data_IF_634014958240
#
_entry.id   IF_634014958240
#
_cell.length_a   1.000
_cell.length_b   1.000
_cell.length_c   1.000
_cell.angle_alpha   90.00
_cell.angle_beta   90.00
_cell.angle_gamma   90.00
#
_symmetry.space_group_name_H-M   'P 1'
#
loop_
_entity.id
_entity.type
_entity.pdbx_description
1 polymer ?
#
# COMPACT_ATOMS: atom_id res chain seq x y z
N UNK A 1 -7.60 18.81 -12.88
CA UNK A 1 -8.03 17.85 -11.76
C UNK A 1 -9.99 17.78 -12.56
N UNK A 2 -10.29 16.88 -12.48
CA UNK A 2 -11.90 16.43 -12.91
C UNK A 2 -12.61 16.81 -12.21
N UNK A 3 -14.05 16.83 -12.33
CA UNK A 3 -15.11 16.96 -11.33
C UNK A 3 -15.11 16.38 -10.06
N UNK A 4 -14.94 14.70 -10.63
CA UNK A 4 -14.86 13.74 -10.14
C UNK A 4 -13.78 13.88 -8.83
N UNK A 5 -12.68 13.89 -9.02
CA UNK A 5 -11.82 14.05 -8.55
C UNK A 5 -11.72 15.27 -7.26
N UNK A 6 -12.05 16.26 -7.83
CA UNK A 6 -13.04 17.80 -7.15
C UNK A 6 -13.88 17.68 -5.65
N UNK A 7 -14.76 16.42 -6.44
CA UNK A 7 -16.13 15.85 -5.22
C UNK A 7 -15.58 15.20 -4.04
N UNK A 8 -14.59 14.23 -4.52
CA UNK A 8 -14.14 13.47 -3.71
C UNK A 8 -12.98 13.64 -3.03
N UNK A 9 -12.31 14.96 -3.32
CA UNK A 9 -11.17 15.62 -2.76
C UNK A 9 -11.76 16.72 -1.46
N UNK A 10 -13.31 17.17 -1.78
CA UNK A 10 -14.23 17.76 -0.80
C UNK A 10 -14.91 17.16 0.06
N UNK A 11 -15.08 15.91 -0.56
CA UNK A 11 -16.14 14.57 0.57
C UNK A 11 -14.75 14.66 1.58
N UNK A 12 -13.54 13.90 1.02
CA UNK A 12 -12.12 13.51 2.12
C UNK A 12 -12.21 14.88 3.07
N UNK A 13 -12.08 15.34 2.76
CA UNK A 13 -11.48 16.72 3.52
C UNK A 13 -12.82 17.63 4.66
N UNK A 14 -13.55 16.71 3.95
CA UNK A 14 -15.05 17.21 5.33
C UNK A 14 -15.31 16.24 6.37
N UNK A 15 -14.29 14.71 6.00
CA UNK A 15 -14.66 13.58 6.71
C UNK A 15 -12.98 13.93 7.37
N UNK A 16 -12.13 14.64 7.43
CA UNK A 16 -11.43 14.76 8.24
C UNK A 16 -11.03 14.53 9.33
N UNK A 17 -11.04 13.62 10.20
CA UNK A 17 -10.51 13.27 11.56
C UNK A 17 -9.74 13.66 12.09
N UNK A 18 -9.85 14.49 12.88
CA UNK A 18 -8.51 14.82 14.25
C UNK A 18 -8.18 13.74 15.20
N UNK A 19 -6.70 13.30 15.21
CA UNK A 19 -6.48 12.53 16.41
C UNK A 19 -6.25 13.19 17.57
N UNK A 20 -6.77 13.16 18.73
CA UNK A 20 -6.38 13.62 20.02
C UNK A 20 -5.84 12.28 20.64
N UNK A 21 -4.67 12.39 20.97
CA UNK A 21 -3.85 11.62 21.85
C UNK A 21 -4.61 11.08 23.53
N UNK A 22 -4.78 10.59 24.04
CA UNK A 22 -5.46 10.17 25.34
C UNK A 22 -7.19 10.08 25.43
N UNK A 23 -7.67 10.18 23.85
CA UNK A 23 -8.91 9.92 24.07
C UNK A 23 -9.42 8.44 23.11
N UNK A 24 -9.91 8.17 23.58
CA UNK A 24 -10.74 6.87 23.30
C UNK A 24 -11.25 6.80 21.79
N UNK A 25 -10.63 6.51 21.21
CA UNK A 25 -10.35 6.45 19.48
C UNK A 25 -11.88 5.63 19.12
N UNK A 26 -12.17 4.61 19.79
CA UNK A 26 -13.13 3.80 19.27
C UNK A 26 -13.41 2.98 18.33
N UNK A 27 -12.29 2.35 18.16
CA UNK A 27 -11.69 1.95 16.76
C UNK A 27 -12.67 0.90 16.06
N UNK A 28 -13.57 -0.23 16.86
CA UNK A 28 -14.64 -0.58 16.45
C UNK A 28 -15.79 -0.10 16.11
N UNK A 29 -15.97 1.01 16.53
CA UNK A 29 -17.17 1.86 15.50
C UNK A 29 -16.61 2.59 14.45
N UNK A 30 -14.76 2.96 14.50
CA UNK A 30 -14.67 3.61 13.25
C UNK A 30 -14.29 2.43 12.01
N UNK A 31 -14.08 1.37 12.33
CA UNK A 31 -14.40 0.22 11.35
C UNK A 31 -15.84 -0.08 10.41
N UNK A 32 -16.61 -0.04 11.69
CA UNK A 32 -17.98 -0.37 10.86
C UNK A 32 -18.36 0.63 10.49
N UNK A 33 -18.09 2.11 10.90
CA UNK A 33 -18.47 3.33 9.89
C UNK A 33 -17.82 2.88 8.52
N UNK A 34 -16.59 3.04 8.44
CA UNK A 34 -15.84 2.37 7.40
C UNK A 34 -16.28 1.60 6.27
N UNK A 35 -16.58 0.43 6.92
CA UNK A 35 -17.57 -0.75 5.62
C UNK A 35 -18.28 -0.15 6.15
N UNK A 36 -19.76 0.52 5.94
CA UNK A 36 -20.90 0.90 6.03
C UNK A 36 -20.56 2.11 5.03
N UNK A 37 -19.68 2.55 4.62
CA UNK A 37 -19.23 3.44 3.94
C UNK A 37 -18.98 3.04 2.69
N UNK A 38 -18.50 1.97 2.57
CA UNK A 38 -17.83 1.43 1.19
C UNK A 38 -19.27 0.05 1.38
N UNK A 39 -20.02 -0.03 1.82
CA UNK A 39 -20.84 -0.91 1.38
C UNK A 39 -21.57 -1.23 -0.40
N UNK A 40 -21.16 -0.37 -1.03
CA UNK A 40 -21.62 -0.35 -2.28
C UNK A 40 -20.30 -0.38 -3.17
N UNK A 41 -19.07 -0.49 -2.65
CA UNK A 41 -18.32 -0.31 -3.47
C UNK A 41 -17.17 -1.63 -3.40
N UNK A 42 -18.34 -2.84 -4.04
CA UNK A 42 -17.83 -3.61 -4.06
C UNK A 42 -17.40 -4.77 -5.32
N UNK A 43 -16.41 -5.65 -5.45
CA UNK A 43 -16.16 -5.94 -6.84
C UNK A 43 -17.22 -6.42 -7.48
N UNK A 44 -16.84 -6.18 -9.45
CA UNK A 44 -17.59 -6.49 -10.14
C UNK A 44 -18.36 -7.94 -10.35
N UNK A 45 -19.16 -8.10 -10.42
CA UNK A 45 -20.04 -9.63 -10.29
C UNK A 45 -19.19 -10.70 -11.26
N UNK A 46 -18.25 -10.43 -11.93
CA UNK A 46 -17.80 -11.54 -12.73
C UNK A 46 -16.57 -11.67 -12.42
N UNK A 47 -16.29 -11.18 -10.91
CA UNK A 47 -14.82 -11.78 -9.77
C UNK A 47 -15.61 -12.91 -9.20
N UNK A 48 -14.49 -13.38 -9.25
CA UNK A 48 -14.93 -14.90 -7.90
C UNK A 48 -14.41 -14.36 -7.25
N UNK A 49 -14.90 -14.48 -5.76
CA UNK A 49 -14.40 -14.33 -4.45
C UNK A 49 -14.36 -15.56 -3.54
N UNK A 50 -13.69 -16.18 -2.96
CA UNK A 50 -13.56 -17.32 -2.13
C UNK A 50 -12.33 -17.07 -1.13
N UNK A 51 -12.74 -17.47 0.18
CA UNK A 51 -11.72 -17.16 1.36
C UNK A 51 -10.32 -18.56 2.01
N UNK A 52 -9.40 -18.33 1.49
CA UNK A 52 -8.48 -19.39 2.24
C UNK A 52 -8.02 -19.39 3.34
N UNK A 53 -7.31 -20.01 4.66
CA UNK A 53 -6.10 -19.68 5.90
C UNK A 53 -5.10 -19.91 5.38
N UNK A 54 -4.05 -18.95 5.72
CA UNK A 54 -2.63 -19.13 5.88
C UNK A 54 -2.59 -18.58 6.91
N UNK A 55 -2.41 -20.07 8.09
CA UNK A 55 -2.38 -20.28 9.28
C UNK A 55 -3.39 -19.69 10.03
N UNK A 56 -3.49 -18.90 10.91
CA UNK A 56 -4.53 -17.88 11.64
C UNK A 56 -4.90 -17.03 10.54
N UNK A 57 -4.90 -16.78 9.54
CA UNK A 57 -4.87 -15.45 8.58
C UNK A 57 -5.86 -16.05 7.41
N UNK A 58 -6.72 -15.16 7.71
CA UNK A 58 -7.63 -15.36 6.47
C UNK A 58 -7.26 -14.64 5.34
N UNK A 59 -7.43 -14.88 4.11
CA UNK A 59 -7.21 -14.38 2.79
C UNK A 59 -8.02 -14.54 1.93
N UNK A 60 -8.09 -13.24 1.17
CA UNK A 60 -9.61 -13.40 0.37
C UNK A 60 -8.92 -13.48 -0.46
N UNK A 61 -9.14 -14.25 -1.35
CA UNK A 61 -9.07 -14.83 -3.31
C UNK A 61 -9.80 -14.17 -4.01
N UNK A 62 -9.71 -12.89 -5.03
CA UNK A 62 -10.26 -12.30 -6.26
C UNK A 62 -9.58 -12.85 -7.24
N UNK A 63 -10.68 -13.56 -8.12
CA UNK A 63 -10.14 -14.18 -9.75
C UNK A 63 -10.62 -13.95 -10.86
N UNK A 64 -10.77 -13.86 -11.81
CA UNK A 64 -11.48 -14.14 -13.24
C UNK A 64 -10.86 -15.00 -13.80
N UNK A 65 -12.03 -15.76 -14.94
CA UNK A 65 -11.79 -16.99 -15.64
C UNK A 65 -11.05 -16.55 -16.96
N UNK A 66 -10.60 -14.89 -16.82
CA UNK A 66 -9.83 -14.90 -18.12
C UNK A 66 -8.39 -14.36 -17.64
N UNK A 67 -7.98 -14.43 -16.55
CA UNK A 67 -7.14 -14.17 -16.11
C UNK A 67 -6.11 -15.15 -16.09
N UNK A 68 -4.90 -15.39 -16.23
CA UNK A 68 -3.58 -16.33 -16.04
C UNK A 68 -3.82 -16.18 -14.70
N UNK A 69 -3.79 -18.16 -14.65
CA UNK A 69 -3.95 -18.79 -13.10
C UNK A 69 -2.78 -19.04 -12.31
N UNK A 70 -1.14 -18.73 -13.10
CA UNK A 70 -0.29 -19.25 -12.50
C UNK A 70 0.79 -18.10 -12.15
N UNK A 71 -0.07 -16.59 -11.82
CA UNK A 71 0.45 -15.34 -11.26
C UNK A 71 -1.01 -14.40 -10.45
N UNK A 72 0.13 -14.22 -9.43
CA UNK A 72 -0.77 -13.34 -8.37
C UNK A 72 -0.49 -11.96 -7.70
N UNK A 73 -0.56 -11.08 -7.09
CA UNK A 73 -0.90 -10.13 -6.82
C UNK A 73 -1.20 -10.19 -5.35
N UNK A 74 0.06 -10.06 -4.35
CA UNK A 74 -0.55 -9.81 -3.13
C UNK A 74 -0.71 -8.74 -2.41
N UNK A 75 -2.27 -8.37 -2.43
CA UNK A 75 -2.71 -6.69 -2.01
C UNK A 75 -2.68 -6.97 -0.32
N UNK A 76 -1.67 -5.96 0.39
CA UNK A 76 -2.28 -5.29 1.54
C UNK A 76 -2.78 -4.44 1.39
N UNK A 77 -3.87 -3.71 2.50
CA UNK A 77 -4.81 -2.72 2.61
C UNK A 77 -4.15 -1.82 3.14
N UNK A 78 -4.22 -0.46 2.80
CA UNK A 78 -4.16 0.67 4.08
C UNK A 78 -4.52 0.75 5.30
N UNK A 79 -4.83 1.90 5.95
CA UNK A 79 -5.69 2.48 7.07
C UNK A 79 -5.11 2.59 8.37
N UNK A 80 -3.88 2.92 8.50
CA UNK A 80 -2.97 3.13 9.70
C UNK A 80 -2.71 2.59 10.36
N UNK A 81 -2.81 0.87 10.01
CA UNK A 81 -3.04 -0.07 11.19
C UNK A 81 -3.99 -0.17 11.90
N UNK A 82 -5.02 0.97 11.95
CA UNK A 82 -6.40 0.09 12.92
C UNK A 82 -7.15 0.47 12.44
N UNK A 83 -7.68 0.48 10.97
CA UNK A 83 -8.64 0.85 10.17
C UNK A 83 -8.78 0.13 8.97
N UNK A 84 -9.51 -0.53 8.35
CA UNK A 84 -9.24 -0.66 7.11
C UNK A 84 -9.54 -2.50 7.13
N UNK A 85 -10.22 -3.14 5.41
CA UNK A 85 -10.16 -4.75 5.58
C UNK A 85 -10.29 -4.68 3.86
N UNK A 86 -10.11 -5.77 4.30
CA UNK A 86 -10.54 -6.72 2.69
C UNK A 86 -11.31 -6.24 1.87
N UNK A 87 -12.69 -6.33 2.52
CA UNK A 87 -14.07 -5.76 1.86
C UNK A 87 -14.16 -4.55 1.38
N UNK A 88 -13.34 -3.42 2.38
CA UNK A 88 -13.50 -2.01 2.12
C UNK A 88 -12.59 -1.52 0.84
N UNK A 89 -12.19 -2.59 0.09
CA UNK A 89 -10.96 -2.12 -0.83
C UNK A 89 -11.21 -3.02 -2.31
N UNK A 90 -12.85 -4.00 -2.20
CA UNK A 90 -13.33 -4.84 -3.18
C UNK A 90 -13.48 -3.97 -4.45
N UNK A 91 -13.76 -2.70 -4.20
CA UNK A 91 -13.92 -1.88 -5.61
C UNK A 91 -12.46 -1.96 -6.50
N UNK A 92 -11.27 -1.30 -5.84
CA UNK A 92 -10.36 -1.23 -6.19
C UNK A 92 -9.31 -2.81 -6.45
N UNK A 93 -9.36 -3.73 -5.69
CA UNK A 93 -9.21 -4.69 -5.94
C UNK A 93 -9.66 -6.05 -7.14
N UNK A 94 -11.36 -5.82 -7.46
CA UNK A 94 -11.61 -6.28 -8.01
C UNK A 94 -11.48 -5.54 -9.72
N UNK A 95 -11.59 -3.98 -9.41
CA UNK A 95 -10.70 -3.31 -10.63
C UNK A 95 -8.97 -3.88 -11.02
N UNK A 96 -8.43 -4.51 -9.82
CA UNK A 96 -6.76 -5.47 -10.42
C UNK A 96 -7.35 -6.45 -11.35
N UNK A 97 -8.25 -6.96 -10.63
CA UNK A 97 -8.54 -8.26 -11.21
C UNK A 97 -9.47 -8.66 -13.07
N UNK A 98 -10.65 -7.21 -13.18
CA UNK A 98 -11.26 -6.82 -14.58
C UNK A 98 -10.54 -6.40 -15.13
N UNK A 99 -9.48 -5.22 -14.79
CA UNK A 99 -9.39 -4.13 -15.73
C UNK A 99 -8.51 -4.32 -15.90
N UNK A 100 -6.97 -4.86 -15.03
CA UNK A 100 -5.91 -4.90 -15.23
C UNK A 100 -5.48 -6.54 -15.46
N UNK A 101 -6.32 -7.42 -15.28
CA UNK A 101 -5.60 -8.38 -15.59
C UNK A 101 -5.04 -9.75 -14.77
N UNK A 102 -5.16 -9.22 -13.24
CA UNK A 102 -4.46 -10.10 -11.99
C UNK A 102 -5.32 -10.26 -11.42
N UNK A 103 -5.10 -12.19 -10.71
CA UNK A 103 -5.75 -12.40 -9.43
C UNK A 103 -5.26 -11.58 -8.35
N UNK A 104 -5.63 -11.38 -7.63
CA UNK A 104 -5.56 -10.95 -6.12
C UNK A 104 -5.67 -11.56 -4.74
N UNK A 105 -4.44 -11.48 -3.46
CA UNK A 105 -4.74 -12.69 -2.73
C UNK A 105 -4.69 -11.24 -1.69
N UNK A 106 -5.34 -10.84 -0.70
CA UNK A 106 -5.76 -9.82 0.46
C UNK A 106 -5.55 -10.76 1.53
N UNK A 107 -4.38 -10.42 2.64
CA UNK A 107 -4.71 -10.80 3.62
C UNK A 107 -5.42 -10.33 4.61
N UNK A 108 -6.72 -10.04 5.28
CA UNK A 108 -7.10 -9.55 6.24
C UNK A 108 -6.55 -9.72 7.92
N UNK A 109 -4.90 -8.93 7.84
CA UNK A 109 -4.57 -8.61 9.03
C UNK A 109 -4.67 -8.43 10.01
N UNK A 110 -4.39 -8.51 11.63
CA UNK A 110 -4.55 -8.16 12.45
C UNK A 110 -4.73 -6.68 13.10
N UNK A 111 -5.46 -6.26 13.54
CA UNK A 111 -4.93 -4.30 13.52
C UNK A 111 -5.23 -3.76 14.75
N UNK A 112 -4.08 -2.99 15.00
CA UNK A 112 -4.24 -2.50 16.32
C UNK A 112 -5.25 -1.41 16.39
N UNK A 113 -5.43 -1.55 18.10
CA UNK A 113 -4.30 -1.56 18.80
C UNK A 113 -4.69 -2.53 19.89
N UNK A 114 -5.81 -3.70 19.21
CA UNK A 114 -5.96 -4.79 19.82
C UNK A 114 -5.01 -5.99 19.71
N UNK A 115 -3.93 -5.05 18.41
CA UNK A 115 -3.28 -6.48 17.77
C UNK A 115 -1.87 -5.69 17.79
N UNK A 116 -1.24 -5.12 18.43
CA UNK A 116 0.32 -3.97 17.72
C UNK A 116 0.98 -4.70 17.29
N UNK A 117 2.02 -4.10 16.90
CA UNK A 117 3.54 -4.37 15.89
C UNK A 117 3.93 -5.61 16.69
N UNK A 118 4.16 -6.93 16.39
CA UNK A 118 4.23 -6.94 15.32
C UNK A 118 3.34 -7.52 14.40
N UNK A 119 1.64 -7.99 15.09
CA UNK A 119 1.11 -8.91 14.35
C UNK A 119 0.95 -8.74 12.90
N UNK A 120 0.37 -7.41 12.38
CA UNK A 120 0.14 -7.35 11.27
C UNK A 120 1.50 -7.79 10.47
N UNK A 121 2.92 -7.25 10.34
CA UNK A 121 3.90 -7.88 9.85
C UNK A 121 4.05 -9.50 9.80
N UNK A 122 3.59 -10.14 10.79
CA UNK A 122 3.69 -11.25 10.62
C UNK A 122 2.91 -12.05 10.17
N UNK A 123 1.50 -11.14 9.93
CA UNK A 123 0.12 -12.35 9.23
C UNK A 123 0.38 -11.94 7.74
N UNK A 124 0.84 -10.54 6.95
CA UNK A 124 1.49 -10.48 6.02
C UNK A 124 2.54 -11.65 5.44
N UNK A 125 3.57 -12.05 6.48
CA UNK A 125 4.30 -12.23 5.64
C UNK A 125 3.87 -14.38 5.57
N UNK A 126 2.92 -14.59 6.94
CA UNK A 126 2.12 -15.84 6.71
C UNK A 126 1.18 -15.66 5.35
N UNK A 127 0.66 -15.21 5.39
CA UNK A 127 0.16 -15.04 3.60
C UNK A 127 1.27 -15.21 2.83
N UNK A 128 2.32 -14.51 2.97
CA UNK A 128 3.19 -14.62 1.43
C UNK A 128 3.63 -16.28 1.70
N UNK A 129 4.03 -16.39 2.93
CA UNK A 129 4.37 -18.16 2.74
C UNK A 129 3.26 -19.02 2.17
N UNK A 130 2.34 -18.83 2.52
CA UNK A 130 1.40 -20.05 1.64
C UNK A 130 0.68 -19.64 -0.05
N UNK A 131 1.04 -18.41 -0.32
CA UNK A 131 1.45 -17.98 -1.56
C UNK A 131 2.59 -18.84 -2.13
N UNK A 132 3.64 -19.38 -1.67
CA UNK A 132 4.85 -19.64 -2.12
C UNK A 132 4.45 -21.33 -2.74
N UNK A 133 2.99 -21.82 -1.53
CA UNK A 133 3.26 -23.39 -1.74
C UNK A 133 2.11 -23.22 -3.29
N UNK A 134 1.89 -22.83 -3.78
CA UNK A 134 0.88 -22.30 -5.00
C UNK A 134 1.85 -21.71 -6.18
N UNK A 135 2.21 -20.62 -6.07
CA UNK A 135 2.91 -20.22 -6.95
C UNK A 135 4.63 -19.52 -6.98
N UNK A 136 5.04 -19.85 -8.09
CA UNK A 136 6.35 -19.64 -8.06
C UNK A 136 7.14 -18.11 -7.89
N UNK A 137 7.70 -17.63 -7.00
CA UNK A 137 8.20 -16.50 -6.64
C UNK A 137 7.84 -15.07 -7.27
N UNK A 138 8.69 -15.24 -8.53
CA UNK A 138 8.43 -14.67 -9.59
C UNK A 138 7.62 -14.33 -9.89
N UNK A 139 6.30 -14.85 -10.20
CA UNK A 139 5.19 -14.49 -10.08
C UNK A 139 3.61 -14.49 -9.16
N UNK A 140 4.60 -13.69 -7.89
CA UNK A 140 4.60 -12.71 -7.08
C UNK A 140 4.62 -11.69 -6.93
N UNK A 141 3.85 -10.42 -7.32
CA UNK A 141 4.06 -9.43 -7.16
C UNK A 141 3.33 -8.57 -5.79
N UNK A 142 4.13 -8.40 -4.50
CA UNK A 142 3.16 -7.51 -3.57
C UNK A 142 2.50 -6.09 -4.07
N UNK A 143 2.29 -5.49 -3.52
CA UNK A 143 1.34 -4.14 -3.65
C UNK A 143 0.56 -3.74 -2.55
N UNK A 144 0.69 -2.59 -1.86
CA UNK A 144 -0.42 -2.05 -0.78
C UNK A 144 -0.17 -0.89 -1.10
N UNK A 145 -1.02 0.08 0.14
CA UNK A 145 -0.99 1.11 0.15
C UNK A 145 -0.80 2.08 1.30
N UNK A 146 0.03 3.22 1.96
CA UNK A 146 -0.45 3.70 2.85
C UNK A 146 0.46 3.36 4.14
N UNK A 147 -0.14 2.43 5.34
CA UNK A 147 0.14 1.15 6.14
C UNK A 147 0.02 0.43 5.32
N UNK A 148 -0.30 -0.11 4.25
CA UNK A 148 -0.34 -1.50 3.51
C UNK A 148 0.72 -1.34 2.92
N UNK A 149 1.62 -0.08 2.48
CA UNK A 149 2.71 -0.04 1.68
C UNK A 149 3.93 -0.24 2.62
N UNK A 150 3.78 0.21 3.74
CA UNK A 150 4.76 0.22 5.06
C UNK A 150 4.78 -1.94 5.36
N UNK A 151 3.63 -2.08 5.00
CA UNK A 151 3.57 -3.48 5.30
C UNK A 151 4.26 -4.28 4.15
N UNK A 152 4.29 -4.18 2.88
CA UNK A 152 4.97 -4.25 1.77
C UNK A 152 6.22 -4.56 2.46
N UNK A 153 6.91 -3.74 2.36
CA UNK A 153 8.46 -3.05 2.42
C UNK A 153 8.70 -3.77 4.26
N UNK A 154 8.20 -4.02 4.51
CA UNK A 154 8.19 -5.14 6.02
C UNK A 154 8.65 -6.14 5.49
N UNK A 155 7.88 -6.44 4.90
CA UNK A 155 7.55 -8.00 3.97
C UNK A 155 8.75 -8.30 3.57
N UNK A 156 9.29 -7.51 2.28
CA UNK A 156 10.55 -7.98 1.89
C UNK A 156 11.47 -8.08 2.62
N UNK A 157 11.77 -7.00 3.66
CA UNK A 157 12.25 -7.63 5.22
C UNK A 157 12.45 -8.90 5.58
N UNK A 158 11.26 -9.11 6.18
CA UNK A 158 11.37 -10.53 6.52
C UNK A 158 11.49 -11.62 5.37
N UNK A 159 11.20 -11.77 4.36
CA UNK A 159 11.50 -12.26 3.39
C UNK A 159 13.23 -13.10 3.35
N UNK A 160 13.14 -11.72 2.85
CA UNK A 160 15.19 -11.46 3.14
C UNK A 160 15.66 -12.07 4.61
N UNK A 161 15.21 -11.61 5.61
CA UNK A 161 16.18 -12.32 6.53
C UNK A 161 15.72 -13.74 7.12
N UNK A 162 14.79 -14.42 6.57
CA UNK A 162 14.04 -15.56 6.74
C UNK A 162 14.31 -16.29 5.52
N UNK A 163 15.71 -15.69 4.43
CA UNK A 163 15.90 -16.84 3.25
C UNK A 163 15.26 -17.00 2.22
N UNK A 164 13.87 -16.69 2.43
CA UNK A 164 12.69 -17.14 1.81
C UNK A 164 12.64 -16.62 0.34
N UNK A 165 12.65 -17.53 -0.62
CA UNK A 165 12.49 -16.78 -2.35
C UNK A 165 11.88 -15.35 -2.22
N UNK A 166 12.27 -14.56 -3.29
CA UNK A 166 11.66 -13.40 -3.03
C UNK A 166 10.99 -13.40 -4.47
N UNK A 167 9.74 -12.07 -3.80
CA UNK A 167 8.85 -12.17 -5.21
C UNK A 167 9.13 -11.77 -6.27
N UNK A 168 8.79 -11.05 -7.60
CA UNK A 168 9.00 -10.77 -8.87
C UNK A 168 9.00 -8.85 -8.64
N UNK A 169 8.56 -8.08 -8.23
CA UNK A 169 8.03 -7.31 -7.37
C UNK A 169 8.03 -6.25 -5.82
N UNK A 170 7.86 -4.87 -5.31
CA UNK A 170 7.02 -4.62 -4.14
C UNK A 170 6.38 -3.34 -5.20
N UNK A 171 5.28 -2.95 -5.14
CA UNK A 171 4.51 -1.82 -5.58
C UNK A 171 3.73 -1.32 -4.28
N UNK A 172 4.25 -0.12 -3.97
CA UNK A 172 3.51 0.97 -2.98
C UNK A 172 3.03 1.94 -3.19
N UNK A 173 1.82 2.27 -2.94
CA UNK A 173 1.37 3.86 -3.05
C UNK A 173 1.24 4.77 -1.71
N UNK A 174 1.84 5.61 -2.00
CA UNK A 174 1.90 6.89 -0.71
C UNK A 174 2.76 5.93 0.45
N UNK A 175 3.30 4.92 0.25
CA UNK A 175 3.64 4.00 1.35
C UNK A 175 3.86 5.21 3.14
N UNK A 176 3.54 4.88 3.97
CA UNK A 176 4.66 5.37 5.15
C UNK A 176 5.79 4.88 5.58
N UNK A 177 7.45 5.34 5.64
CA UNK A 177 7.87 4.29 5.71
C UNK A 177 9.19 4.48 7.22
N UNK A 178 8.72 5.82 7.95
CA UNK A 178 9.25 6.03 8.96
C UNK A 178 8.07 6.21 9.99
N UNK A 179 8.20 6.68 11.53
CA UNK A 179 7.79 7.39 12.60
C UNK A 179 8.66 8.35 13.25
N UNK A 180 9.21 8.94 12.66
CA UNK A 180 10.33 10.08 13.51
C UNK A 180 10.01 11.68 12.87
N UNK A 181 8.55 11.40 12.10
CA UNK A 181 8.51 12.47 11.46
C UNK A 181 9.38 13.91 11.02
N UNK A 182 10.97 13.25 10.20
CA UNK A 182 11.68 13.99 10.09
C UNK A 182 11.16 14.71 9.14
N UNK A 183 11.09 13.94 8.02
CA UNK A 183 10.88 14.48 6.71
C UNK A 183 9.62 16.33 6.32
N UNK A 184 10.02 16.77 5.34
CA UNK A 184 9.27 18.27 5.41
C UNK A 184 8.08 17.92 5.03
N UNK A 185 7.49 17.09 3.95
CA UNK A 185 6.22 16.93 3.93
C UNK A 185 5.46 17.02 4.47
N UNK A 186 5.28 16.84 5.57
CA UNK A 186 4.76 16.47 6.71
C UNK A 186 4.16 17.90 7.46
N UNK A 187 5.03 18.47 7.20
CA UNK A 187 4.78 20.13 7.88
C UNK A 187 4.11 21.03 6.47
N UNK A 188 5.22 20.97 5.45
CA UNK A 188 4.81 21.84 3.91
C UNK A 188 3.49 21.56 3.19
N UNK A 189 3.11 19.82 3.27
CA UNK A 189 2.11 19.09 2.88
C UNK A 189 0.17 19.72 3.56
N UNK A 190 0.60 19.91 4.79
CA UNK A 190 -0.25 19.87 5.82
C UNK A 190 -1.54 20.62 5.93
N UNK A 191 -1.65 21.27 5.16
CA UNK A 191 -2.68 22.49 4.43
C UNK A 191 -3.54 21.98 2.95
N UNK A 192 -2.53 21.27 1.95
CA UNK A 192 -3.08 20.48 0.93
C UNK A 192 -3.65 19.12 1.13
N UNK A 193 -3.64 18.49 2.34
CA UNK A 193 -3.98 17.00 2.62
C UNK A 193 -5.22 17.09 3.18
N UNK A 194 -5.88 16.31 2.44
CA UNK A 194 -7.48 15.91 2.99
C UNK A 194 -7.74 14.70 3.88
N UNK A 195 -6.96 13.69 3.87
CA UNK A 195 -7.53 12.88 4.00
C UNK A 195 -6.94 12.12 5.64
N UNK A 196 -5.33 12.58 5.84
CA UNK A 196 -4.35 12.30 6.75
C UNK A 196 -4.15 13.38 7.69
N UNK A 197 -4.81 13.95 8.46
CA UNK A 197 -4.27 14.80 10.01
C UNK A 197 -3.07 14.80 10.84
N UNK A 198 -3.64 14.03 12.10
CA UNK A 198 -2.33 13.17 12.73
C UNK A 198 -1.84 11.63 13.02
N UNK A 199 -1.56 11.30 11.53
CA UNK A 199 -1.10 9.81 11.57
C UNK A 199 -0.37 9.28 12.81
N UNK A 200 0.73 10.07 12.97
CA UNK A 200 2.12 9.49 13.66
C UNK A 200 1.85 9.56 15.07
N UNK A 201 1.26 10.60 15.42
CA UNK A 201 0.93 10.04 16.77
C UNK A 201 -0.39 9.08 17.13
N UNK A 202 -1.00 8.63 16.36
CA UNK A 202 -2.20 7.85 16.35
C UNK A 202 -1.66 6.29 15.85
N UNK A 203 -0.65 6.09 14.89
CA UNK A 203 0.30 5.47 14.67
C UNK A 203 1.11 4.89 16.04
N UNK A 204 1.80 5.83 16.48
CA UNK A 204 2.82 5.39 17.64
C UNK A 204 2.23 5.23 18.68
N UNK A 205 0.99 5.69 18.85
CA UNK A 205 0.47 4.87 20.28
C UNK A 205 -0.40 4.05 19.74
N UNK A 206 -0.69 3.62 19.01
CA UNK A 206 -1.92 2.36 18.38
C UNK A 206 -0.76 1.42 17.87
N UNK A 207 -0.26 1.57 17.20
CA UNK A 207 0.40 0.70 16.45
C UNK A 207 1.28 0.28 17.05
N UNK A 208 1.97 0.59 17.31
CA UNK A 208 3.34 0.50 18.23
C UNK A 208 3.76 0.04 19.51
N UNK A 209 2.16 0.50 20.57
CA UNK A 209 2.05 0.73 21.40
C UNK A 209 2.91 0.99 22.45
N UNK A 210 3.82 2.26 21.86
CA UNK A 210 4.97 2.59 22.87
C UNK A 210 5.57 4.01 22.40
N UNK A 211 6.34 4.54 22.61
CA UNK A 211 6.83 5.82 22.68
C UNK A 211 8.39 5.52 23.21
N UNK A 212 8.63 4.24 22.62
CA UNK A 212 9.80 4.12 22.74
C UNK A 212 10.72 4.20 21.10
N UNK A 213 12.08 5.28 21.51
CA UNK A 213 12.80 5.46 20.26
C UNK A 213 13.03 4.13 19.29
N UNK A 214 13.33 2.57 20.33
CA UNK A 214 14.13 1.75 19.50
C UNK A 214 13.47 1.16 18.95
N UNK A 215 11.51 0.68 19.09
CA UNK A 215 10.48 0.51 18.49
C UNK A 215 10.67 1.36 16.96
N UNK A 216 10.60 2.82 17.02
CA UNK A 216 10.10 3.68 16.31
C UNK A 216 11.52 3.50 14.86
N UNK A 217 12.85 2.68 15.32
CA UNK A 217 13.65 2.74 14.29
C UNK A 217 13.93 1.10 13.84
N UNK A 218 12.87 0.18 14.20
CA UNK A 218 12.58 -1.01 14.28
C UNK A 218 12.73 -0.96 12.50
N UNK A 219 13.40 -2.15 11.92
CA UNK A 219 13.30 -1.87 9.80
C UNK A 219 11.93 -2.69 9.75
N UNK A 220 11.45 -3.59 10.15
CA UNK A 220 10.12 -3.63 10.24
C UNK A 220 8.61 -3.15 10.68
N UNK A 221 8.86 -1.92 11.17
CA UNK A 221 7.79 -1.15 11.90
C UNK A 221 8.06 -0.03 10.85
N UNK A 222 9.68 0.38 10.52
CA UNK A 222 9.89 1.64 10.10
C UNK A 222 10.92 1.56 8.67
N UNK A 223 10.16 0.69 7.71
CA UNK A 223 11.34 0.23 6.83
C UNK A 223 12.45 1.22 5.99
N UNK A 224 12.02 2.30 6.02
CA UNK A 224 13.01 3.40 5.86
C UNK A 224 14.10 2.68 6.64
N UNK A 225 14.45 2.66 7.40
CA UNK A 225 15.89 2.03 8.46
C UNK A 225 16.26 0.76 7.56
N UNK A 226 15.76 -0.03 6.96
CA UNK A 226 16.15 -1.12 6.57
C UNK A 226 17.32 -1.02 5.64
N UNK A 227 17.94 -2.84 5.16
CA UNK A 227 18.59 -2.83 3.54
C UNK A 227 17.62 -3.25 3.04
N UNK A 228 17.22 -2.89 1.24
CA UNK A 228 16.81 -3.34 0.63
C UNK A 228 18.42 -4.08 -0.16
N UNK A 229 19.02 -4.44 -0.05
CA UNK A 229 19.67 -4.66 -0.80
C UNK A 229 19.61 -6.68 -1.10
N UNK A 230 19.53 -7.16 -2.27
CA UNK A 230 19.63 -8.46 -2.76
C UNK A 230 17.73 -8.75 -2.63
N UNK A 231 17.18 -7.35 -2.49
CA UNK A 231 15.44 -7.38 -2.94
C UNK A 231 14.89 -7.12 -4.21
N UNK A 232 13.82 -7.50 -4.64
CA UNK A 232 13.17 -7.30 -5.95
C UNK A 232 13.32 -5.98 -6.31
N UNK A 233 12.85 -5.46 -7.35
CA UNK A 233 12.44 -4.05 -7.88
C UNK A 233 11.34 -3.67 -6.77
N UNK A 234 11.78 -1.92 -6.23
CA UNK A 234 10.53 -1.38 -5.89
C UNK A 234 10.00 -0.38 -6.68
N UNK A 235 8.71 -0.33 -6.96
CA UNK A 235 8.03 1.10 -7.40
C UNK A 235 7.29 1.32 -6.24
N UNK A 236 7.54 3.48 -6.49
CA UNK A 236 6.69 3.95 -5.83
C UNK A 236 5.83 4.68 -6.00
N UNK A 237 4.55 5.47 -5.85
CA UNK A 237 3.67 6.30 -6.22
C UNK A 237 3.42 7.24 -5.34
N UNK A 238 3.42 8.55 -5.64
CA UNK A 238 3.10 9.52 -4.65
C UNK A 238 2.91 10.60 -4.80
N UNK A 239 1.70 11.52 -3.86
CA UNK A 239 1.05 12.77 -4.79
C UNK A 239 1.96 13.82 -4.30
N UNK A 240 2.72 15.08 -5.18
CA UNK A 240 3.27 15.92 -4.83
C UNK A 240 2.27 17.22 -3.04
N UNK A 241 0.99 16.64 -3.13
CA UNK A 241 0.16 17.63 -2.62
C UNK A 241 -0.28 16.88 -1.17
N UNK A 242 0.42 15.51 -0.63
CA UNK A 242 0.19 14.47 0.31
C UNK A 242 1.33 14.63 1.45
N UNK A 243 0.58 14.65 2.93
CA UNK A 243 1.56 14.95 3.56
C UNK A 243 3.03 13.42 3.81
N UNK A 244 2.50 12.14 2.86
CA UNK A 244 3.85 10.89 3.10
C UNK A 244 4.74 11.46 1.70
N UNK A 245 4.50 12.18 0.50
CA UNK A 245 5.42 12.62 -0.18
C UNK A 245 6.47 12.43 0.03
N UNK A 246 6.94 12.90 0.92
CA UNK A 246 8.61 12.70 1.22
C UNK A 246 9.25 11.11 2.03
N UNK A 247 8.68 10.52 2.26
CA UNK A 247 8.78 9.28 2.53
C UNK A 247 8.96 8.33 1.33
N UNK A 248 8.13 8.33 0.17
CA UNK A 248 8.20 8.15 -1.16
C UNK A 248 9.77 8.54 -1.64
N UNK A 249 9.66 10.20 -1.95
CA UNK A 249 11.25 10.38 -2.35
C UNK A 249 12.00 9.97 -1.83
N UNK A 250 12.08 9.96 -0.26
CA UNK A 250 13.94 9.95 0.67
C UNK A 250 13.67 8.18 0.44
N UNK A 251 13.07 7.59 0.54
CA UNK A 251 12.81 5.92 0.04
C UNK A 251 13.32 5.67 -1.42
N UNK A 252 13.00 6.79 -2.41
CA UNK A 252 13.32 6.65 -3.62
C UNK A 252 15.11 7.07 -3.67
N UNK A 253 15.56 7.81 -2.87
CA UNK A 253 17.09 8.31 -3.15
C UNK A 253 17.73 7.38 -2.36
N UNK A 254 17.21 7.08 -1.30
CA UNK A 254 18.59 6.32 -0.48
C UNK A 254 18.46 4.70 -1.07
N UNK A 255 17.62 4.25 -1.81
CA UNK A 255 17.67 3.02 -2.92
C UNK A 255 18.30 3.61 -3.95
N UNK A 256 17.95 4.57 -4.49
CA UNK A 256 19.26 5.07 -5.44
C UNK A 256 20.57 4.67 -5.24
N UNK A 257 20.84 5.51 -4.38
CA UNK A 257 22.22 5.70 -3.39
C UNK A 257 23.03 4.50 -3.05
N UNK A 258 22.43 3.54 -2.99
CA UNK A 258 22.35 2.67 -2.41
C UNK A 258 22.14 0.95 -3.95
N UNK A 259 21.86 1.82 -4.71
CA UNK A 259 22.17 0.72 -6.60
C UNK A 259 20.75 -0.02 -6.43
N UNK A 260 19.98 0.13 -5.68
CA UNK A 260 19.04 -0.29 -6.07
C UNK A 260 17.40 -0.13 -6.83
N UNK A 261 17.43 -1.33 -7.93
CA UNK A 261 16.24 -0.81 -8.81
C UNK A 261 14.91 -0.23 -8.19
N UNK A 262 15.06 0.93 -8.39
CA UNK A 262 13.55 1.34 -7.83
C UNK A 262 12.99 2.70 -8.84
N UNK A 263 11.95 2.61 -8.76
CA UNK A 263 11.12 3.95 -9.37
C UNK A 263 10.50 4.29 -8.60
N UNK A 264 10.06 6.15 -9.14
CA UNK A 264 9.28 6.68 -8.15
C UNK A 264 8.13 7.61 -9.11
N UNK A 265 7.02 7.20 -9.34
CA UNK A 265 5.83 8.16 -10.07
C UNK A 265 4.97 9.02 -9.35
N UNK A 266 5.35 10.61 -9.58
CA UNK A 266 4.80 11.71 -9.00
C UNK A 266 3.20 12.41 -9.59
N UNK A 267 2.69 12.67 -8.52
CA UNK A 267 1.55 12.82 -9.17
C UNK A 267 1.29 14.41 -8.76
N UNK A 268 1.27 15.95 -9.64
CA UNK A 268 0.74 16.48 -9.17
C UNK A 268 -1.00 16.40 -8.62
N UNK A 269 -1.04 17.28 -7.51
CA UNK A 269 -2.59 17.58 -7.27
C UNK A 269 -3.45 17.01 -7.17
N UNK A 270 -3.12 15.46 -6.69
CA UNK A 270 -4.03 14.52 -6.09
C UNK A 270 -4.13 14.49 -5.20
N UNK A 271 -5.35 13.69 -4.22
CA UNK A 271 -5.43 13.01 -2.98
C UNK A 271 -5.09 12.34 -2.89
N UNK A 272 -4.25 12.06 -1.40
CA UNK A 272 -3.49 10.92 -0.66
C UNK A 272 -4.02 9.60 -1.68
N UNK A 273 -3.17 8.47 -2.05
CA UNK A 273 -3.31 7.33 -2.24
C UNK A 273 -4.85 7.16 -3.25
N UNK A 274 -4.68 8.26 -4.39
CA UNK A 274 -5.55 8.43 -5.39
C UNK A 274 -5.79 7.12 -6.03
N UNK A 275 -4.74 6.46 -6.47
CA UNK A 275 -4.80 5.58 -7.47
C UNK A 275 -6.05 3.97 -6.61
N UNK A 276 -6.28 4.22 -5.47
CA UNK A 276 -7.32 2.62 -5.21
C UNK A 276 -8.74 3.37 -5.40
N UNK A 277 -8.77 4.69 -6.00
CA UNK A 277 -10.27 5.18 -6.05
C UNK A 277 -10.68 5.27 -7.73
N UNK A 278 -10.69 3.79 -8.39
CA UNK A 278 -10.83 4.17 -9.93
C UNK A 278 -11.86 4.63 -10.52
N UNK A 279 -12.64 5.29 -9.63
CA UNK A 279 -14.03 5.93 -9.88
C UNK A 279 -13.53 7.80 -10.82
N UNK A 280 -12.23 8.31 -9.77
CA UNK A 280 -11.37 9.23 -10.43
C UNK A 280 -10.82 9.00 -11.84
N UNK A 281 -11.41 9.75 -13.06
CA UNK A 281 -10.47 9.31 -14.56
C UNK A 281 -9.16 9.97 -13.87
N UNK A 282 -8.40 10.19 -13.04
CA UNK A 282 -7.00 10.54 -13.48
C UNK A 282 -6.41 9.47 -12.80
N UNK A 283 -7.20 8.50 -11.65
CA UNK A 283 -6.57 7.59 -10.73
C UNK A 283 -6.50 6.15 -12.38
N UNK A 284 -7.26 6.45 -12.71
CA UNK A 284 -7.78 5.21 -14.46
C UNK A 284 -6.37 5.15 -14.96
N UNK A 285 -6.44 6.59 -15.16
CA UNK A 285 -5.17 7.00 -16.25
C UNK A 285 -3.69 6.71 -15.69
N UNK A 286 -3.27 7.16 -14.60
CA UNK A 286 -2.10 6.80 -13.91
C UNK A 286 -2.51 4.94 -13.35
N UNK A 287 -3.16 4.18 -13.57
CA UNK A 287 -2.98 2.84 -13.63
C UNK A 287 -2.79 1.89 -14.19
N UNK A 288 -2.83 2.46 -15.26
CA UNK A 288 -1.95 2.33 -16.42
C UNK A 288 -0.23 2.13 -16.28
N UNK A 289 0.35 2.91 -15.45
CA UNK A 289 2.01 2.55 -15.33
C UNK A 289 1.58 1.39 -13.97
N UNK A 290 1.10 1.07 -13.40
CA UNK A 290 0.86 0.22 -12.40
C UNK A 290 0.94 -1.34 -13.51
N UNK A 291 -0.13 -1.24 -14.55
CA UNK A 291 -0.27 -2.31 -14.99
C UNK A 291 0.92 -2.58 -16.21
N UNK A 292 1.77 -1.43 -16.43
CA UNK A 292 3.35 -1.64 -17.09
C UNK A 292 4.04 -2.48 -15.86
N UNK A 293 4.41 -1.68 -14.54
CA UNK A 293 5.10 -2.11 -13.88
C UNK A 293 4.64 -3.96 -13.35
N UNK A 294 2.94 -4.11 -13.34
CA UNK A 294 2.80 -5.59 -12.91
C UNK A 294 3.65 -6.36 -14.08
N UNK A 295 3.36 -6.09 -15.30
CA UNK A 295 3.49 -6.86 -16.75
C UNK A 295 5.30 -6.85 -16.60
N UNK A 296 6.05 -5.81 -16.12
CA UNK A 296 7.13 -6.20 -16.39
C UNK A 296 8.21 -7.42 -15.75
N UNK A 297 7.26 -6.20 -14.18
CA UNK A 297 7.75 -7.45 -13.35
C UNK A 297 7.54 -9.05 -13.59
N UNK A 298 6.51 -9.11 -13.64
CA UNK A 298 6.25 -11.36 -14.02
C UNK A 298 6.98 -11.29 -15.25
N UNK A 299 7.75 -10.67 -16.10
CA UNK A 299 8.08 -10.94 -17.11
C UNK A 299 9.87 -10.74 -16.87
N UNK A 300 10.12 -10.19 -15.54
CA UNK A 300 11.60 -10.21 -15.26
C UNK A 300 12.36 -8.60 -16.18
N UNK A 301 11.57 -7.88 -16.72
CA UNK A 301 11.90 -6.91 -17.32
C UNK A 301 11.88 -5.21 -16.49
N UNK A 302 11.23 -5.27 -15.68
CA UNK A 302 11.30 -4.11 -14.96
C UNK A 302 12.40 -3.31 -14.18
N UNK A 303 12.93 -2.19 -14.80
CA UNK A 303 14.24 -1.86 -14.18
C UNK A 303 13.48 -0.76 -13.44
N UNK A 304 14.56 0.16 -12.59
CA UNK A 304 14.94 1.01 -12.17
C UNK A 304 14.90 2.53 -12.95
N UNK A 305 14.42 3.17 -12.29
CA UNK A 305 14.63 5.24 -13.11
C UNK A 305 15.89 5.81 -12.29
N UNK A 306 16.39 6.84 -13.54
CA UNK A 306 17.55 7.51 -13.11
C UNK A 306 17.13 8.95 -11.87
N UNK A 307 15.63 9.35 -12.10
CA UNK A 307 15.19 10.46 -11.75
C UNK A 307 13.33 10.01 -11.45
N UNK A 308 13.03 10.95 -10.41
CA UNK A 308 11.29 10.29 -10.38
C UNK A 308 10.31 10.68 -11.85
N UNK A 309 9.24 9.99 -12.14
CA UNK A 309 8.68 9.73 -13.22
C UNK A 309 7.79 10.84 -13.32
N UNK A 310 7.60 12.15 -13.25
CA UNK A 310 5.83 12.43 -13.60
C UNK A 310 5.23 12.39 -14.68
N UNK A 311 4.11 11.78 -14.06
CA UNK A 311 2.30 11.39 -14.44
C UNK A 311 1.88 11.71 -15.49
N UNK A 312 1.65 12.87 -15.54
CA UNK A 312 1.32 14.22 -16.28
C UNK A 312 2.05 13.91 -17.69
N UNK A 313 3.74 13.66 -17.77
CA UNK A 313 4.28 13.58 -18.62
C UNK A 313 5.01 11.99 -19.27
N UNK A 314 4.09 11.25 -18.82
CA UNK A 314 4.46 10.35 -18.87
C UNK A 314 3.46 9.51 -20.31
N UNK A 315 4.08 8.91 -21.24
CA UNK A 315 3.68 8.55 -23.19
C UNK A 315 3.86 7.18 -22.36
N UNK A 316 3.83 6.16 -22.06
CA UNK A 316 4.25 4.81 -21.83
C UNK A 316 5.67 4.36 -22.39
N UNK A 317 6.61 5.00 -22.93
CA UNK A 317 7.99 4.88 -22.93
C UNK A 317 9.06 4.60 -22.12
N UNK A 318 8.77 4.35 -20.91
CA UNK A 318 9.96 4.39 -19.96
C UNK A 318 10.24 3.17 -19.35
#
# INVERSE_FOLDING_TARGET
MSITHSMVFSFCKKGKRRYVSGQDQNYPARRAEEEKQNRFANAPRSVHICQVQAGDVTVELLSHPRNPTDRIVLYIHGGGFVVGSVKTRRMFTGYLVTKLGFNVAAPEYRLAPEHPFPAAPRDCFAAYRALLEEYAPERIVLLGESAGGNLVLSLLLQIKEAGLPMPAAALCFSPCVQFDQTFPSYTRNRATEAMVDDLWTETQEAYLGIKDSAVVRNSFAAPYYGSFAGCPPICLWASESEVLRDDSLMLFEKLKTEGHPCRLYLRKGMIYTWLIIPTIPEARKDLKTVKDCLDRAMEGTLRGCAAPIRLEDWNGQD
#
